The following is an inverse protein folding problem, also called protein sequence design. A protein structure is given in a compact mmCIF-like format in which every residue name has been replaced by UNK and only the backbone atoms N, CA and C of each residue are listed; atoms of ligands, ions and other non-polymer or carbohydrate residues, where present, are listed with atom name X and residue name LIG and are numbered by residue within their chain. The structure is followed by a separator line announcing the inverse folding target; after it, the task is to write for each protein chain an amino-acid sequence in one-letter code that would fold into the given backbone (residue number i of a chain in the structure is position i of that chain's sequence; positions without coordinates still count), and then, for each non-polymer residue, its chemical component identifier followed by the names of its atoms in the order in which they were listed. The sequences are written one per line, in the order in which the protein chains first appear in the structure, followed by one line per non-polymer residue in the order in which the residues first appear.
data_IF_021093000842
#
_entry.id   IF_021093000842
#
_cell.length_a   1.000
_cell.length_b   1.000
_cell.length_c   1.000
_cell.angle_alpha   90.00
_cell.angle_beta   90.00
_cell.angle_gamma   90.00
#
_symmetry.space_group_name_H-M   'P 1'
#
loop_
_entity.id
_entity.type
_entity.pdbx_description
1 polymer ?
#
# COMPACT_ATOMS: atom_id res chain seq x y z
N UNK A 1 -16.36 10.84 -41.27
CA UNK A 1 -16.09 10.22 -40.00
C UNK A 1 -17.87 10.58 -38.92
N UNK A 2 -18.55 9.10 -39.27
CA UNK A 2 -19.29 9.31 -38.55
C UNK A 2 -19.28 9.08 -37.33
N UNK A 3 -19.61 9.72 -36.36
CA UNK A 3 -19.89 9.38 -34.55
C UNK A 3 -20.96 8.13 -34.65
N UNK A 4 -21.02 7.17 -33.94
CA UNK A 4 -21.91 5.83 -33.66
C UNK A 4 -23.09 6.77 -32.73
N UNK A 5 -24.28 7.10 -33.37
CA UNK A 5 -25.32 7.30 -32.29
C UNK A 5 -25.85 6.50 -30.73
N UNK A 6 -24.88 5.25 -31.19
CA UNK A 6 -24.61 4.09 -29.88
C UNK A 6 -24.27 4.76 -28.61
N UNK A 7 -23.38 5.90 -28.65
CA UNK A 7 -22.41 6.53 -27.89
C UNK A 7 -23.35 7.73 -27.02
N UNK A 8 -24.31 8.16 -27.10
CA UNK A 8 -25.03 9.01 -26.75
C UNK A 8 -26.63 8.62 -26.18
N UNK A 9 -26.19 8.12 -24.77
CA UNK A 9 -27.38 7.72 -23.82
C UNK A 9 -28.12 8.85 -23.61
N UNK A 10 -29.40 8.95 -24.43
CA UNK A 10 -30.83 10.03 -23.81
C UNK A 10 -31.76 9.88 -23.02
N UNK A 11 -32.07 10.00 -21.66
CA UNK A 11 -32.71 10.03 -21.05
C UNK A 11 -33.86 10.46 -21.14
N UNK A 12 -34.66 10.25 -20.78
CA UNK A 12 -36.29 11.04 -21.55
C UNK A 12 -37.20 11.24 -20.36
N UNK A 13 -36.05 10.97 -19.02
CA UNK A 13 -36.39 11.78 -17.95
C UNK A 13 -36.07 11.51 -16.40
N UNK A 14 -35.24 12.63 -15.43
CA UNK A 14 -34.82 11.92 -14.32
C UNK A 14 -35.30 10.66 -13.83
N UNK A 15 -36.47 10.39 -13.34
CA UNK A 15 -37.04 8.90 -13.24
C UNK A 15 -36.47 7.65 -14.13
N UNK A 16 -35.83 7.70 -15.08
CA UNK A 16 -36.11 6.85 -16.21
C UNK A 16 -34.22 6.51 -16.23
N UNK A 17 -33.68 7.70 -16.09
CA UNK A 17 -31.42 7.68 -15.48
C UNK A 17 -31.40 7.04 -13.89
N UNK A 18 -32.45 7.82 -13.55
CA UNK A 18 -32.63 6.73 -12.36
C UNK A 18 -32.65 5.33 -11.60
N UNK A 19 -33.81 5.39 -12.70
CA UNK A 19 -34.03 3.80 -12.23
C UNK A 19 -33.14 2.80 -13.26
N UNK A 20 -32.55 3.31 -14.44
CA UNK A 20 -31.91 2.32 -15.30
C UNK A 20 -30.26 1.99 -15.22
N UNK A 21 -29.90 3.38 -14.91
CA UNK A 21 -28.33 3.42 -14.78
C UNK A 21 -28.33 3.66 -13.41
N UNK A 22 -28.22 4.55 -12.55
CA UNK A 22 -27.46 5.31 -11.59
C UNK A 22 -28.41 4.49 -10.41
N UNK A 23 -29.20 3.79 -10.02
CA UNK A 23 -29.76 2.43 -9.51
C UNK A 23 -28.91 1.08 -9.66
N UNK A 24 -28.88 0.90 -10.88
CA UNK A 24 -27.85 -0.36 -10.77
C UNK A 24 -26.22 -0.18 -10.92
N UNK A 25 -25.83 1.15 -11.25
CA UNK A 25 -24.76 1.52 -10.82
C UNK A 25 -23.98 1.63 -9.07
N UNK A 26 -25.54 2.33 -7.84
CA UNK A 26 -25.41 2.00 -6.59
C UNK A 26 -26.01 0.57 -6.27
N UNK A 27 -26.60 0.15 -6.43
CA UNK A 27 -26.46 -1.62 -6.49
C UNK A 27 -25.21 -1.92 -6.65
N UNK A 28 -24.58 -2.11 -7.27
CA UNK A 28 -23.29 -2.39 -7.58
C UNK A 28 -21.58 -1.92 -6.36
N UNK A 29 -22.30 -0.70 -6.47
CA UNK A 29 -21.17 -0.05 -5.56
C UNK A 29 -21.49 -0.63 -3.78
N UNK A 30 -22.64 -0.74 -3.75
CA UNK A 30 -23.43 -1.13 -2.36
C UNK A 30 -23.02 -2.86 -2.02
N UNK A 31 -23.07 -3.72 -3.42
CA UNK A 31 -22.62 -5.13 -3.38
C UNK A 31 -21.20 -5.01 -3.14
N UNK A 32 -20.04 -4.19 -4.02
CA UNK A 32 -18.84 -4.21 -3.68
C UNK A 32 -18.17 -3.53 -2.39
N UNK A 33 -19.26 -2.77 -1.08
CA UNK A 33 -18.98 -1.99 -0.20
C UNK A 33 -18.78 -3.24 0.55
N UNK A 34 -19.53 -4.39 0.90
CA UNK A 34 -20.21 -5.10 1.34
C UNK A 34 -19.30 -6.49 1.26
N UNK A 35 -18.71 -6.61 0.12
CA UNK A 35 -17.83 -7.38 -0.01
C UNK A 35 -16.57 -7.45 0.36
N UNK A 36 -15.99 -6.63 0.54
CA UNK A 36 -14.66 -5.51 1.26
C UNK A 36 -14.81 -5.21 2.36
N UNK A 37 -16.06 -4.98 2.94
CA UNK A 37 -16.23 -5.14 4.75
C UNK A 37 -16.26 -6.53 5.37
N UNK A 38 -16.62 -7.40 4.51
CA UNK A 38 -16.93 -8.72 4.60
C UNK A 38 -15.21 -9.66 4.61
N UNK A 39 -14.50 -9.27 3.72
CA UNK A 39 -13.37 -9.66 3.28
C UNK A 39 -11.96 -9.21 4.79
N UNK A 40 -12.35 -7.87 5.36
CA UNK A 40 -11.63 -6.82 5.99
C UNK A 40 -11.90 -7.81 7.30
N UNK A 41 -12.78 -8.19 7.68
CA UNK A 41 -13.19 -8.32 9.07
C UNK A 41 -13.10 -10.10 9.09
N UNK A 42 -12.41 -10.42 7.73
CA UNK A 42 -12.45 -11.95 7.93
C UNK A 42 -10.79 -12.07 8.58
N UNK A 43 -10.33 -12.49 10.24
CA UNK A 43 -9.47 -12.07 10.82
C UNK A 43 -8.36 -13.86 10.31
N UNK A 44 -8.86 -14.84 9.88
CA UNK A 44 -7.86 -15.84 9.75
C UNK A 44 -7.77 -15.96 7.97
N UNK A 45 -8.61 -15.79 6.93
CA UNK A 45 -8.29 -15.69 5.83
C UNK A 45 -8.42 -14.79 5.34
N UNK A 46 -8.25 -13.25 5.98
CA UNK A 46 -7.34 -11.94 5.12
C UNK A 46 -6.66 -11.37 6.29
N UNK A 47 -6.68 -10.61 7.95
CA UNK A 47 -6.18 -10.09 8.30
C UNK A 47 -4.70 -10.88 9.18
N UNK A 48 -5.06 -12.16 9.45
CA UNK A 48 -3.77 -12.91 9.71
C UNK A 48 -2.37 -13.17 8.75
N UNK A 49 -3.19 -13.73 8.03
CA UNK A 49 -2.41 -14.09 6.30
C UNK A 49 -1.32 -12.69 5.81
N UNK A 50 -2.40 -11.67 5.75
CA UNK A 50 -1.59 -10.06 5.59
C UNK A 50 -0.91 -9.84 6.23
N UNK A 51 -0.72 -9.96 7.54
CA UNK A 51 0.04 -9.47 9.18
C UNK A 51 0.79 -10.47 9.12
N UNK A 52 0.89 -11.48 8.94
CA UNK A 52 2.13 -12.93 8.83
C UNK A 52 3.26 -12.51 7.53
N UNK A 53 2.81 -11.96 6.56
CA UNK A 53 2.94 -11.54 5.55
C UNK A 53 4.03 -10.58 5.60
N UNK A 54 3.82 -9.51 6.18
CA UNK A 54 4.19 -8.69 6.10
C UNK A 54 5.22 -8.61 7.27
N UNK A 55 5.19 -9.32 8.54
CA UNK A 55 6.23 -9.50 9.89
C UNK A 55 7.49 -10.23 9.08
N UNK A 56 6.98 -11.29 7.97
CA UNK A 56 7.86 -11.84 7.29
C UNK A 56 8.69 -11.60 6.39
N UNK A 57 8.08 -11.04 5.53
CA UNK A 57 8.66 -10.54 4.37
C UNK A 57 8.84 -9.02 4.00
N UNK A 58 8.16 -8.53 4.84
CA UNK A 58 8.35 -6.69 4.46
C UNK A 58 9.34 -6.45 5.53
N UNK A 59 9.17 -7.06 6.72
CA UNK A 59 10.19 -6.61 7.61
C UNK A 59 11.61 -7.14 7.43
N UNK A 60 12.35 -6.21 7.37
CA UNK A 60 14.05 -6.74 7.18
C UNK A 60 14.07 -7.04 5.66
N UNK A 61 13.56 -6.38 4.71
CA UNK A 61 13.41 -6.12 3.40
C UNK A 61 14.70 -4.82 3.26
N UNK A 62 15.00 -5.28 2.01
CA UNK A 62 15.48 -4.06 1.31
C UNK A 62 15.05 -2.95 0.70
N UNK A 63 15.05 -2.04 0.90
CA UNK A 63 14.38 -0.79 0.57
C UNK A 63 14.82 -0.17 -1.09
N UNK A 64 15.38 -0.76 -1.66
CA UNK A 64 16.24 -0.54 -2.70
C UNK A 64 15.14 -0.96 -3.66
N UNK A 65 14.97 -0.05 -4.42
CA UNK A 65 14.54 0.02 -5.88
C UNK A 65 12.88 0.34 -5.29
N UNK A 66 12.43 0.65 -4.26
CA UNK A 66 11.24 1.42 -3.86
C UNK A 66 11.68 2.89 -3.42
N UNK A 67 10.40 3.38 -3.75
CA UNK A 67 10.02 5.05 -4.02
C UNK A 67 10.44 5.58 -2.19
N UNK A 68 11.56 5.39 -1.35
CA UNK A 68 11.52 5.70 0.40
C UNK A 68 12.57 6.53 0.10
N UNK A 69 12.83 7.72 0.97
CA UNK A 69 14.08 8.68 0.74
C UNK A 69 14.48 8.44 2.22
N UNK A 70 15.59 8.02 2.46
CA UNK A 70 16.66 8.38 3.77
C UNK A 70 18.01 8.43 3.73
N UNK A 71 18.75 9.20 4.62
CA UNK A 71 19.79 9.66 4.38
C UNK A 71 20.95 8.20 4.03
N UNK A 72 22.21 8.19 3.15
CA UNK A 72 22.64 6.96 3.35
C UNK A 72 22.53 6.32 2.00
N UNK A 73 22.86 4.84 2.60
CA UNK A 73 22.49 3.74 1.52
C UNK A 73 22.43 2.30 2.02
N UNK A 74 22.17 0.99 1.58
CA UNK A 74 21.93 -0.03 2.37
C UNK A 74 20.58 -0.06 3.14
N UNK A 75 19.08 0.66 2.70
CA UNK A 75 18.17 0.86 3.49
C UNK A 75 17.32 -0.54 3.21
N UNK A 76 17.04 -0.54 4.51
CA UNK A 76 16.66 -1.90 4.97
C UNK A 76 15.32 -1.48 6.18
N UNK A 77 14.10 -2.26 5.69
CA UNK A 77 13.05 -1.65 6.99
C UNK A 77 13.34 -2.35 7.81
N UNK A 78 13.48 -2.19 9.07
CA UNK A 78 13.70 -2.91 10.32
C UNK A 78 12.67 -3.16 11.32
N UNK A 79 11.34 -2.55 11.10
CA UNK A 79 10.24 -2.21 12.07
C UNK A 79 9.70 -1.12 11.50
N UNK A 80 8.12 -1.88 12.14
CA UNK A 80 7.07 -0.77 11.62
C UNK A 80 6.41 -0.63 13.42
N UNK A 81 5.99 0.62 13.82
CA UNK A 81 6.21 0.58 15.07
C UNK A 81 4.27 1.04 15.34
N UNK A 82 3.74 1.05 14.19
CA UNK A 82 2.54 1.36 14.38
C UNK A 82 1.80 1.33 12.81
N UNK A 83 0.51 0.64 12.35
CA UNK A 83 -0.06 0.41 11.55
C UNK A 83 -1.58 0.99 11.88
N UNK A 84 -2.23 1.27 10.61
CA UNK A 84 -3.75 1.56 10.65
C UNK A 84 -4.80 0.10 10.43
N UNK A 85 -4.01 -1.05 9.95
CA UNK A 85 -4.37 -2.23 9.76
C UNK A 85 -4.16 -2.42 8.17
N UNK A 86 -4.67 -3.32 7.26
CA UNK A 86 -4.54 -3.71 6.10
C UNK A 86 -6.10 -2.73 5.49
N UNK A 87 -6.10 -2.21 4.50
CA UNK A 87 -7.22 -1.56 3.69
C UNK A 87 -7.07 -2.44 2.42
N UNK A 88 -8.39 -2.86 2.16
CA UNK A 88 -8.67 -3.02 0.73
C UNK A 88 -8.83 -1.68 -0.13
N UNK A 89 -7.86 -1.18 -1.28
CA UNK A 89 -8.23 -0.25 -1.75
C UNK A 89 -9.07 -0.14 -3.59
N UNK A 90 -8.29 -1.82 -3.82
CA UNK A 90 -9.58 -2.23 -5.11
C UNK A 90 -9.54 -3.66 -5.55
N UNK A 91 -10.51 -3.94 -5.99
CA UNK A 91 -10.68 -5.27 -6.30
C UNK A 91 -10.97 -5.54 -7.75
N UNK A 92 -10.05 -6.53 -8.51
CA UNK A 92 -10.26 -7.02 -9.95
C UNK A 92 -10.12 -8.32 -9.49
N UNK A 93 -11.62 -8.82 -10.35
CA UNK A 93 -12.00 -10.14 -10.83
C UNK A 93 -10.94 -10.90 -11.66
N UNK A 94 -10.55 -11.79 -11.10
CA UNK A 94 -9.69 -12.59 -11.83
C UNK A 94 -10.31 -14.12 -12.35
N UNK A 95 -11.08 -14.59 -11.63
CA UNK A 95 -12.16 -15.87 -12.53
C UNK A 95 -13.23 -15.64 -11.32
N UNK A 96 -14.21 -17.19 -11.85
CA UNK A 96 -15.40 -17.10 -10.89
C UNK A 96 -15.03 -17.41 -9.40
N UNK A 97 -13.71 -18.07 -9.03
CA UNK A 97 -13.73 -18.25 -8.03
C UNK A 97 -12.62 -17.21 -6.82
N UNK A 98 -11.52 -16.35 -8.20
CA UNK A 98 -10.51 -15.85 -7.87
C UNK A 98 -10.84 -14.39 -8.22
N UNK A 99 -10.39 -13.26 -6.56
CA UNK A 99 -10.35 -12.12 -6.88
C UNK A 99 -8.55 -11.72 -6.49
N UNK A 100 -8.22 -10.51 -7.15
CA UNK A 100 -7.01 -10.08 -6.74
C UNK A 100 -7.53 -8.62 -6.08
N UNK A 101 -6.74 -8.50 -4.93
CA UNK A 101 -7.12 -7.26 -3.97
C UNK A 101 -5.68 -6.67 -4.09
N UNK A 102 -6.17 -5.24 -3.99
CA UNK A 102 -5.11 -3.95 -3.93
C UNK A 102 -4.99 -3.94 -2.25
N UNK A 103 -4.32 -3.79 -1.48
CA UNK A 103 -4.14 -3.40 -0.20
C UNK A 103 -3.03 -2.81 0.15
N UNK A 104 -3.51 -1.99 1.49
CA UNK A 104 -2.64 -0.50 1.90
C UNK A 104 -2.54 -0.56 3.17
N UNK A 105 -1.46 -0.36 3.06
CA UNK A 105 -0.97 -0.74 5.09
C UNK A 105 -0.44 0.06 5.27
N UNK A 106 -1.28 1.72 6.07
CA UNK A 106 -0.39 2.96 6.45
C UNK A 106 0.56 2.83 7.85
N UNK A 107 1.80 2.89 7.68
CA UNK A 107 2.41 2.97 8.64
C UNK A 107 3.76 3.62 9.09
N UNK A 108 4.00 3.65 10.50
CA UNK A 108 5.50 4.47 10.73
C UNK A 108 6.35 3.14 10.59
N UNK A 109 7.48 3.26 9.97
CA UNK A 109 8.45 2.54 9.85
C UNK A 109 9.64 3.22 10.53
N UNK A 110 10.58 2.09 10.56
CA UNK A 110 12.45 2.88 10.70
C UNK A 110 12.80 2.06 9.90
N UNK A 111 13.21 2.68 9.89
CA UNK A 111 14.38 2.24 8.53
C UNK A 111 16.49 2.54 9.16
N UNK A 112 16.81 1.18 8.54
CA UNK A 112 18.14 1.28 8.85
C UNK A 112 18.63 1.76 7.55
N UNK A 113 20.13 2.30 7.58
CA UNK A 113 20.88 3.01 6.60
C UNK A 113 22.22 3.03 7.26
N UNK A 114 23.14 3.01 6.41
CA UNK A 114 24.51 3.19 6.69
C UNK A 114 25.28 4.80 5.90
N UNK A 115 25.95 5.21 6.39
CA UNK A 115 26.70 6.84 6.06
C UNK A 115 27.52 6.87 6.09
N UNK A 116 28.57 7.54 5.45
CA UNK A 116 30.64 8.16 6.25
C UNK A 116 29.82 8.74 6.74
N UNK A 117 31.02 9.27 7.99
CA UNK A 117 31.04 9.61 8.72
C UNK A 117 31.66 11.12 8.47
N UNK A 118 32.26 11.40 7.21
CA UNK A 118 32.29 12.58 7.01
C UNK A 118 31.12 13.05 6.39
N UNK A 119 30.46 12.57 6.01
CA UNK A 119 29.15 12.94 5.40
C UNK A 119 28.00 13.17 6.29
N UNK A 120 27.69 12.88 7.51
CA UNK A 120 27.06 12.94 8.88
C UNK A 120 26.74 14.44 8.80
N UNK A 121 27.10 15.59 9.02
CA UNK A 121 26.87 17.02 8.80
C UNK A 121 25.74 17.23 7.50
N UNK A 122 25.60 16.53 6.41
CA UNK A 122 24.53 17.17 5.77
C UNK A 122 23.47 16.09 6.29
N UNK A 123 23.11 15.44 7.23
CA UNK A 123 22.00 15.01 7.79
C UNK A 123 21.36 15.65 8.61
N UNK A 124 21.98 16.94 9.24
CA UNK A 124 21.14 18.26 9.17
C UNK A 124 20.84 19.26 8.76
N UNK A 125 21.11 19.12 7.65
CA UNK A 125 19.75 19.86 6.35
C UNK A 125 19.11 18.73 5.92
N UNK A 126 18.35 17.78 6.49
CA UNK A 126 17.36 17.30 6.44
C UNK A 126 16.05 17.29 7.55
N UNK A 127 15.12 17.74 6.83
CA UNK A 127 14.32 17.70 7.94
C UNK A 127 13.24 16.04 8.40
N UNK A 128 14.40 15.20 9.20
CA UNK A 128 13.76 13.78 8.85
C UNK A 128 14.65 13.28 10.30
N UNK A 129 13.58 12.67 10.82
CA UNK A 129 13.88 12.35 11.99
C UNK A 129 14.93 11.39 11.96
N UNK A 130 16.27 11.02 12.04
CA UNK A 130 17.25 10.19 11.98
C UNK A 130 17.87 10.49 13.57
N UNK A 131 17.90 9.36 13.90
CA UNK A 131 19.12 8.92 14.58
C UNK A 131 20.18 8.00 14.81
N UNK A 132 21.41 8.43 14.78
CA UNK A 132 22.90 7.96 14.83
C UNK A 132 22.68 7.15 15.89
N UNK A 133 22.65 5.56 15.54
CA UNK A 133 22.95 4.56 16.18
C UNK A 133 23.84 3.88 16.81
N UNK A 134 25.23 3.67 15.82
CA UNK A 134 26.49 3.24 15.96
C UNK A 134 27.25 3.93 15.25
N UNK A 135 28.44 4.26 15.71
CA UNK A 135 30.31 4.64 14.59
C UNK A 135 31.13 4.16 15.04
N UNK A 136 31.55 3.63 13.79
CA UNK A 136 32.42 2.40 13.68
C UNK A 136 33.47 2.53 12.90
N UNK A 137 34.53 4.10 13.50
CA UNK A 137 35.50 4.62 12.53
C UNK A 137 34.60 5.21 11.67
N UNK A 138 34.82 5.01 10.45
CA UNK A 138 34.51 6.09 9.19
C UNK A 138 33.12 5.76 8.43
N UNK A 139 32.22 4.75 9.41
CA UNK A 139 31.25 4.58 8.94
C UNK A 139 30.23 4.75 10.20
N UNK A 140 29.15 5.34 9.88
CA UNK A 140 27.58 5.49 10.65
C UNK A 140 26.65 4.66 10.05
N UNK A 141 25.78 3.89 11.72
CA UNK A 141 24.40 3.49 11.27
C UNK A 141 23.54 4.38 11.75
N UNK A 142 22.42 4.73 10.84
CA UNK A 142 21.15 5.62 10.79
C UNK A 142 20.16 4.63 11.26
N UNK A 143 19.18 4.92 11.89
CA UNK A 143 17.61 4.68 12.19
C UNK A 143 16.75 6.35 11.74
N UNK A 144 16.28 5.92 10.61
CA UNK A 144 15.26 6.88 10.27
C UNK A 144 13.86 6.58 10.39
N UNK A 145 13.04 7.38 11.32
CA UNK A 145 11.70 6.79 11.36
C UNK A 145 10.95 7.79 10.76
N UNK A 146 10.03 7.31 9.65
CA UNK A 146 8.93 7.81 8.72
C UNK A 146 7.94 7.21 8.96
N UNK A 147 6.63 7.61 8.21
CA UNK A 147 5.42 6.98 7.67
C UNK A 147 5.90 6.56 6.58
N UNK A 148 5.31 5.52 5.90
CA UNK A 148 5.55 4.24 5.03
C UNK A 148 3.91 3.82 4.67
N UNK A 149 3.73 4.18 3.17
CA UNK A 149 2.37 3.19 2.56
C UNK A 149 3.45 1.89 2.16
N UNK A 150 3.17 0.84 2.56
CA UNK A 150 2.97 -0.67 2.36
C UNK A 150 1.56 -1.03 1.25
N UNK A 151 1.76 -1.30 0.01
CA UNK A 151 1.43 -1.81 -0.86
C UNK A 151 1.57 -3.12 -1.24
N UNK A 152 0.69 -3.47 -1.49
CA UNK A 152 0.46 -5.53 -1.59
C UNK A 152 -0.83 -5.83 -2.54
N UNK A 153 0.00 -6.50 -3.16
CA UNK A 153 -1.10 -7.51 -3.99
C UNK A 153 -1.41 -8.86 -3.43
N UNK A 154 -2.69 -9.26 -3.39
CA UNK A 154 -3.18 -10.54 -2.79
C UNK A 154 -4.58 -11.62 -3.73
N UNK A 155 -3.95 -12.39 -3.85
CA UNK A 155 -4.83 -13.39 -4.84
C UNK A 155 -6.46 -13.94 -3.64
N UNK A 156 -7.19 -13.99 -3.48
CA UNK A 156 -8.08 -14.00 -2.65
C UNK A 156 -9.31 -15.32 -3.50
N UNK A 157 -9.49 -16.22 -2.65
CA UNK A 157 -10.35 -17.29 -3.09
C UNK A 157 -11.70 -16.97 -2.51
N UNK A 158 -13.00 -16.51 -3.33
CA UNK A 158 -13.98 -16.77 -2.74
C UNK A 158 -14.82 -17.60 -2.27
N UNK A 159 -14.67 -19.16 -2.93
CA UNK A 159 -15.16 -20.61 -2.23
C UNK A 159 -14.57 -20.48 -0.33
N UNK A 160 -13.27 -20.25 -0.69
CA UNK A 160 -12.08 -20.80 0.48
C UNK A 160 -12.82 -19.76 1.56
N UNK A 161 -12.49 -18.84 1.39
CA UNK A 161 -12.95 -17.34 1.91
C UNK A 161 -11.26 -16.89 2.82
N UNK A 162 -10.53 -16.94 1.51
CA UNK A 162 -9.03 -17.17 2.22
C UNK A 162 -8.30 -16.40 1.15
N UNK A 163 -6.90 -16.29 1.64
CA UNK A 163 -6.15 -14.99 0.44
C UNK A 163 -4.62 -16.91 0.38
N UNK A 164 -4.57 -16.80 -1.03
CA UNK A 164 -4.10 -17.87 -1.57
C UNK A 164 -2.70 -17.72 -1.84
N UNK A 165 -2.05 -16.19 -1.99
CA UNK A 165 -0.88 -15.74 -2.05
C UNK A 165 -1.03 -13.88 -1.89
N UNK A 166 0.34 -13.47 -1.63
CA UNK A 166 0.55 -12.10 -1.22
C UNK A 166 2.01 -11.92 -1.59
N UNK A 167 2.30 -10.76 -2.63
CA UNK A 167 3.56 -9.86 -3.34
C UNK A 167 3.29 -8.92 -2.71
N UNK A 168 4.69 -8.25 -2.15
CA UNK A 168 4.85 -6.93 -2.35
C UNK A 168 4.40 -6.28 -4.05
N UNK A 169 3.95 -5.14 -3.93
CA UNK A 169 3.81 -4.37 -4.98
C UNK A 169 4.55 -2.97 -4.84
N UNK A 170 4.82 -2.41 -3.72
CA UNK A 170 5.59 -1.17 -3.51
C UNK A 170 5.44 -1.10 -2.39
N UNK A 171 6.43 0.16 -1.83
CA UNK A 171 6.26 0.61 -0.99
C UNK A 171 7.71 2.24 -0.84
N UNK A 172 6.00 3.07 -0.46
CA UNK A 172 6.48 4.91 -0.75
C UNK A 172 6.27 5.13 0.66
N UNK A 173 7.57 6.66 1.02
CA UNK A 173 7.09 7.42 2.07
C UNK A 173 6.40 8.55 2.06
N UNK A 174 5.10 8.45 1.04
CA UNK A 174 4.16 9.31 1.46
C UNK A 174 4.33 10.69 1.20
N UNK A 175 5.33 11.55 1.71
CA UNK A 175 5.45 13.04 1.56
C UNK A 175 6.94 12.81 2.02
N UNK A 176 7.83 12.09 1.28
CA UNK A 176 9.15 13.00 0.70
C UNK A 176 9.00 14.20 0.20
N UNK A 177 9.84 15.29 1.34
CA UNK A 177 9.64 16.70 0.83
C UNK A 177 10.80 17.39 -0.13
N UNK A 178 11.46 16.16 -0.59
CA UNK A 178 12.64 15.91 -1.35
C UNK A 178 12.43 15.63 -2.90
N UNK A 179 11.18 14.89 -2.96
CA UNK A 179 10.53 13.66 -4.00
C UNK A 179 10.25 15.14 -5.56
N UNK A 180 10.60 15.13 -6.68
CA UNK A 180 10.06 15.99 -7.14
C UNK A 180 8.76 15.24 -7.74
N UNK A 181 7.77 15.72 -7.20
CA UNK A 181 5.99 15.22 -8.23
C UNK A 181 6.03 16.07 -9.80
#
# INVERSE_FOLDING_TARGET
MKISESRFFYWNSLKNFINKYAKQKLDIIEAHEVLVDGIEKNEIGFLVPVRDFVSSKVIGCSLSGFDVLVPGGSEVLKELSSDVGPQIEDISELDNDRLLLGITMDCIGVVTSVINSSDIKEIEEYEMDVEVIDKNGDICNLETTLGLQVQLRAVYSKSNKVITSIEVDDIDDYNCPYCPY
#
